data_IF_118957767436
#
_entry.id   IF_118957767436
#
_cell.length_a   1.000
_cell.length_b   1.000
_cell.length_c   1.000
_cell.angle_alpha   90.00
_cell.angle_beta   90.00
_cell.angle_gamma   90.00
#
_symmetry.space_group_name_H-M   'P 1'
#
loop_
_entity.id
_entity.type
_entity.pdbx_description
1 polymer ?
#
# COMPACT_ATOMS: atom_id res chain seq x y z
N UNK A 1 53.13 3.97 33.38
CA UNK A 1 52.80 3.09 32.48
C UNK A 1 50.87 2.95 32.56
N UNK A 2 50.64 3.25 33.94
CA UNK A 2 48.92 2.61 34.10
C UNK A 2 48.14 4.03 33.44
N UNK A 3 48.43 5.40 33.38
CA UNK A 3 47.74 6.02 32.95
C UNK A 3 47.75 6.43 31.49
N UNK A 4 48.44 5.93 30.77
CA UNK A 4 48.55 6.03 28.94
C UNK A 4 47.79 4.56 28.50
N UNK A 5 47.74 3.99 29.59
CA UNK A 5 47.19 2.80 29.52
C UNK A 5 45.43 3.11 29.21
N UNK A 6 45.14 3.69 29.85
CA UNK A 6 43.65 4.00 30.41
C UNK A 6 43.14 4.97 29.70
N UNK A 7 44.09 5.96 29.00
CA UNK A 7 43.27 6.98 27.95
C UNK A 7 43.62 6.33 26.61
N UNK A 8 44.59 5.21 26.01
CA UNK A 8 44.86 4.44 25.01
C UNK A 8 43.19 3.69 25.00
N UNK A 9 42.73 2.91 26.08
CA UNK A 9 41.92 2.08 25.76
C UNK A 9 40.42 3.18 25.64
N UNK A 10 40.28 4.37 26.84
CA UNK A 10 39.48 5.47 26.33
C UNK A 10 38.93 5.67 25.31
N UNK A 11 39.99 5.68 24.29
CA UNK A 11 40.37 6.54 22.65
C UNK A 11 39.19 5.77 21.63
N UNK A 12 40.36 4.71 21.87
CA UNK A 12 39.12 3.44 21.29
C UNK A 12 38.25 2.83 21.39
N UNK A 13 37.88 3.00 22.85
CA UNK A 13 36.31 2.82 23.02
C UNK A 13 35.41 3.87 22.09
N UNK A 14 35.91 5.03 22.21
CA UNK A 14 35.03 6.17 21.77
C UNK A 14 35.04 6.43 20.15
N UNK A 15 36.36 5.59 19.16
CA UNK A 15 36.28 5.64 18.26
C UNK A 15 35.39 4.56 17.68
N UNK A 16 35.20 2.93 18.39
CA UNK A 16 34.74 2.29 18.18
C UNK A 16 32.89 2.40 18.27
N UNK A 17 32.76 3.22 19.16
CA UNK A 17 31.23 3.24 19.84
C UNK A 17 30.74 4.35 18.28
N UNK A 18 31.69 5.56 17.86
CA UNK A 18 31.06 6.49 16.67
C UNK A 18 30.96 5.36 15.62
N UNK A 19 31.55 4.08 15.20
CA UNK A 19 31.60 3.17 14.02
C UNK A 19 30.06 2.28 14.22
N UNK A 20 29.22 2.71 15.31
CA UNK A 20 28.07 1.35 15.17
C UNK A 20 26.98 2.39 15.31
N UNK A 21 27.70 3.51 14.98
CA UNK A 21 25.88 4.53 14.68
C UNK A 21 25.94 4.66 13.10
N UNK A 22 25.59 3.69 12.45
CA UNK A 22 25.55 3.40 11.46
C UNK A 22 24.67 4.70 10.76
N UNK A 23 24.33 5.72 9.82
CA UNK A 23 23.68 6.50 9.44
C UNK A 23 22.18 6.32 9.27
N UNK A 24 21.04 6.37 10.26
CA UNK A 24 19.79 6.39 10.36
C UNK A 24 19.24 5.91 8.46
N UNK A 25 18.51 4.91 8.14
CA UNK A 25 18.27 4.72 7.01
C UNK A 25 17.82 5.55 6.74
N UNK A 26 18.02 6.07 5.75
CA UNK A 26 16.96 7.26 4.86
C UNK A 26 16.37 6.90 4.28
N UNK A 27 16.29 5.28 3.80
CA UNK A 27 15.43 4.99 2.50
C UNK A 27 14.37 4.15 3.07
N UNK A 28 13.33 4.30 2.69
CA UNK A 28 12.07 3.59 2.58
C UNK A 28 11.84 2.43 1.78
N UNK A 29 11.84 0.83 1.97
CA UNK A 29 11.29 0.43 0.70
C UNK A 29 9.74 0.02 0.54
N UNK A 30 8.94 0.19 -0.01
CA UNK A 30 7.41 -0.26 0.10
C UNK A 30 7.39 -1.42 -0.96
N UNK A 31 7.00 -2.40 -0.86
CA UNK A 31 6.11 -3.36 -1.53
C UNK A 31 4.85 -3.37 -1.68
N UNK A 32 4.22 -4.27 -2.75
CA UNK A 32 2.79 -4.71 -2.89
C UNK A 32 2.06 -3.21 -2.95
N UNK A 33 2.24 -2.15 -2.87
CA UNK A 33 1.34 -0.87 -2.13
C UNK A 33 0.34 -0.66 -2.75
N UNK A 34 -0.40 -0.18 -2.76
CA UNK A 34 -2.17 0.04 -3.05
C UNK A 34 -1.65 1.87 -4.14
N UNK A 35 -2.05 1.91 -4.75
CA UNK A 35 -1.98 3.29 -5.32
C UNK A 35 -3.05 3.42 -6.82
N UNK A 36 -3.47 5.04 -6.88
CA UNK A 36 -4.37 5.78 -8.00
C UNK A 36 -3.23 6.55 -8.80
N UNK A 37 -3.53 6.26 -9.98
CA UNK A 37 -2.51 7.29 -10.78
C UNK A 37 -3.05 8.02 -10.90
N UNK A 38 -2.22 9.69 -11.63
CA UNK A 38 -2.70 10.60 -11.47
C UNK A 38 -2.02 11.35 -12.26
N UNK A 39 -2.86 11.98 -13.81
CA UNK A 39 -2.17 12.74 -14.57
C UNK A 39 -2.14 14.61 -14.37
N UNK A 40 -1.29 15.17 -15.29
CA UNK A 40 -1.01 16.73 -15.21
C UNK A 40 -1.55 16.90 -13.12
N UNK A 41 -0.34 16.58 -12.06
CA UNK A 41 -0.26 16.94 -10.68
C UNK A 41 1.34 17.21 -11.10
N UNK A 42 2.04 18.38 -10.56
CA UNK A 42 3.49 18.98 -11.09
C UNK A 42 4.51 18.14 -12.05
N UNK A 43 4.96 17.33 -11.67
CA UNK A 43 5.56 16.45 -12.83
C UNK A 43 4.83 16.17 -13.94
N UNK A 44 3.61 15.69 -13.89
CA UNK A 44 3.07 15.58 -14.86
C UNK A 44 2.15 13.79 -14.21
N UNK A 45 2.69 12.68 -14.08
CA UNK A 45 2.32 11.83 -13.58
C UNK A 45 2.74 11.45 -12.24
N UNK A 46 1.86 11.42 -11.65
CA UNK A 46 2.36 10.95 -10.12
C UNK A 46 1.02 9.64 -9.61
N UNK A 47 1.62 8.87 -8.29
CA UNK A 47 0.82 8.12 -7.81
C UNK A 47 0.18 7.99 -6.39
N UNK A 48 -1.36 8.57 -6.03
CA UNK A 48 -1.50 8.71 -4.52
C UNK A 48 -1.81 7.04 -4.10
N UNK A 49 -0.85 7.49 -2.67
CA UNK A 49 -0.81 6.07 -1.92
C UNK A 49 -1.46 6.34 -0.88
N UNK A 50 -1.58 5.43 0.09
CA UNK A 50 -2.37 5.30 1.68
C UNK A 50 -1.80 6.25 2.29
N UNK A 51 -2.71 7.01 2.84
CA UNK A 51 -2.15 8.47 3.74
C UNK A 51 -1.86 9.55 3.51
N UNK A 52 -2.38 9.48 1.77
CA UNK A 52 -2.42 10.88 0.93
C UNK A 52 -0.75 11.37 0.52
N UNK A 53 -0.05 10.51 0.75
CA UNK A 53 1.52 10.32 0.08
C UNK A 53 1.54 10.27 -1.31
N UNK A 54 1.96 11.40 -1.88
CA UNK A 54 1.72 11.41 -3.51
C UNK A 54 3.70 10.74 -3.78
N UNK A 55 3.74 9.50 -4.80
CA UNK A 55 5.36 9.78 -4.94
C UNK A 55 5.01 9.80 -6.51
N UNK A 56 6.26 10.41 -7.31
CA UNK A 56 6.67 10.01 -8.47
C UNK A 56 7.96 10.18 -8.80
N UNK A 57 8.30 9.69 -10.07
CA UNK A 57 9.60 9.58 -10.47
C UNK A 57 10.19 10.17 -12.17
N UNK A 58 10.60 10.35 -12.44
CA UNK A 58 11.08 11.02 -14.03
C UNK A 58 10.59 9.53 -14.63
N UNK A 59 11.00 8.27 -14.50
CA UNK A 59 10.40 7.44 -15.18
C UNK A 59 9.30 6.82 -15.34
N UNK A 60 8.74 7.07 -14.22
CA UNK A 60 7.20 6.71 -14.46
C UNK A 60 6.15 8.20 -15.05
N UNK A 61 6.76 8.75 -16.10
CA UNK A 61 6.12 9.96 -16.80
C UNK A 61 6.21 9.33 -18.07
N UNK A 62 6.95 7.84 -18.52
CA UNK A 62 6.59 7.67 -19.53
C UNK A 62 5.78 5.73 -19.15
N UNK A 63 5.64 5.33 -18.69
CA UNK A 63 5.05 4.47 -18.13
C UNK A 63 3.80 4.41 -18.59
N UNK A 64 2.72 3.23 -19.10
CA UNK A 64 1.98 3.28 -19.93
C UNK A 64 0.63 3.40 -18.77
N UNK A 65 0.51 3.80 -18.22
CA UNK A 65 -0.85 3.98 -17.12
C UNK A 65 -1.84 4.78 -17.74
N UNK A 66 -2.96 4.97 -17.21
CA UNK A 66 -3.58 6.14 -17.12
C UNK A 66 -4.42 6.99 -15.73
N UNK A 67 -5.22 8.14 -16.16
CA UNK A 67 -5.22 8.93 -15.55
C UNK A 67 -6.24 7.89 -14.46
N UNK A 68 -6.39 7.84 -13.17
CA UNK A 68 -7.77 7.16 -12.38
C UNK A 68 -7.51 5.23 -12.55
N UNK A 69 -6.40 5.26 -12.71
CA UNK A 69 -5.93 4.01 -13.02
C UNK A 69 -5.71 3.21 -11.16
N UNK A 70 -6.30 2.21 -10.99
CA UNK A 70 -5.70 1.52 -9.52
C UNK A 70 -4.78 0.45 -10.13
N UNK A 71 -3.45 0.76 -9.23
CA UNK A 71 -2.55 0.07 -9.73
C UNK A 71 -1.59 -0.68 -8.21
N UNK A 72 -1.08 -1.88 -7.84
CA UNK A 72 -0.38 -2.65 -7.08
C UNK A 72 1.00 -2.11 -7.98
N UNK A 73 2.31 -1.60 -6.92
CA UNK A 73 3.18 -0.98 -7.06
C UNK A 73 4.17 -1.16 -6.28
N UNK A 74 5.59 -1.32 -6.49
CA UNK A 74 6.61 -1.40 -5.52
C UNK A 74 7.42 -0.02 -5.36
N UNK A 75 7.76 0.85 -4.84
CA UNK A 75 8.94 1.49 -4.74
C UNK A 75 9.40 2.21 -3.32
N UNK A 76 10.46 2.92 -3.60
CA UNK A 76 11.48 3.59 -2.48
C UNK A 76 11.89 5.14 -2.95
N UNK A 77 11.72 5.13 -1.60
CA UNK A 77 12.18 6.73 -1.32
C UNK A 77 13.29 6.98 -0.08
N UNK A 78 14.24 7.74 -0.59
CA UNK A 78 15.96 8.47 0.06
C UNK A 78 14.86 9.45 0.71
N UNK A 79 14.79 9.76 1.85
CA UNK A 79 14.55 11.10 2.77
C UNK A 79 15.77 11.70 2.84
N UNK A 80 17.09 11.36 2.56
CA UNK A 80 18.04 11.96 2.51
C UNK A 80 18.30 12.74 1.03
N UNK A 81 17.54 12.44 0.51
CA UNK A 81 17.68 13.78 -0.99
C UNK A 81 17.30 14.88 -0.94
N UNK A 82 17.64 15.88 -1.24
CA UNK A 82 17.34 17.05 -1.05
C UNK A 82 15.84 17.59 -1.52
N UNK A 83 15.16 16.73 -2.79
CA UNK A 83 13.78 16.99 -2.84
C UNK A 83 12.66 16.17 -1.92
N UNK A 84 13.60 15.93 -1.38
CA UNK A 84 12.93 14.83 -0.05
C UNK A 84 12.98 15.66 1.49
N UNK A 85 13.72 16.42 1.83
CA UNK A 85 14.13 17.00 2.96
C UNK A 85 13.09 18.07 3.06
N UNK A 86 12.54 17.91 2.87
CA UNK A 86 11.04 18.96 3.17
C UNK A 86 10.80 20.16 3.34
N UNK A 87 12.35 20.52 3.93
CA UNK A 87 12.02 21.87 4.39
C UNK A 87 12.12 23.38 3.43
N UNK A 88 10.95 23.63 2.53
CA UNK A 88 11.35 24.66 1.38
C UNK A 88 11.00 24.09 0.25
N UNK A 89 10.37 22.96 -0.24
CA UNK A 89 10.57 22.42 -1.68
C UNK A 89 8.43 22.50 -1.64
N UNK A 90 7.96 23.53 -2.33
CA UNK A 90 6.38 23.62 -2.78
C UNK A 90 6.18 22.33 -3.80
N UNK A 91 7.40 21.17 -3.48
CA UNK A 91 6.55 19.69 -4.47
C UNK A 91 5.31 19.09 -3.70
N UNK A 92 4.60 19.28 -4.31
CA UNK A 92 3.44 18.46 -4.21
C UNK A 92 2.93 17.00 -3.98
N UNK A 93 4.57 16.75 -4.58
CA UNK A 93 5.14 15.43 -4.24
C UNK A 93 6.01 14.71 -3.30
N UNK A 94 6.68 13.58 -3.06
CA UNK A 94 7.42 12.84 -2.82
C UNK A 94 8.41 12.23 -3.92
N UNK A 95 9.77 12.71 -4.45
CA UNK A 95 10.19 12.19 -4.91
C UNK A 95 11.09 9.97 -4.81
N UNK A 96 10.60 9.26 -5.34
CA UNK A 96 10.21 8.03 -5.18
C UNK A 96 10.79 7.20 -6.54
N UNK A 97 12.00 5.93 -6.04
CA UNK A 97 11.99 5.15 -7.28
C UNK A 97 10.87 4.29 -7.55
N UNK A 98 10.33 4.15 -8.46
CA UNK A 98 9.22 3.44 -8.59
C UNK A 98 9.96 2.12 -9.46
N UNK A 99 9.49 0.67 -9.20
CA UNK A 99 9.70 -0.33 -10.00
C UNK A 99 9.03 -0.43 -11.35
N UNK A 100 8.96 -0.13 -12.41
CA UNK A 100 7.84 -0.02 -13.24
C UNK A 100 6.99 -1.76 -13.69
N UNK A 101 8.26 -2.59 -13.44
CA UNK A 101 8.18 -4.02 -13.81
C UNK A 101 7.12 -5.06 -12.83
N UNK A 102 6.89 -4.33 -11.58
CA UNK A 102 5.95 -4.34 -10.41
C UNK A 102 4.93 -4.15 -10.43
N UNK A 103 4.57 -2.65 -11.58
CA UNK A 103 3.02 -2.43 -11.85
C UNK A 103 2.40 -3.14 -12.43
N UNK A 104 1.21 -3.72 -11.48
CA UNK A 104 -0.11 -4.45 -12.21
C UNK A 104 -1.69 -3.84 -12.18
N UNK A 105 -2.23 -3.85 -12.97
CA UNK A 105 -3.44 -3.45 -12.54
C UNK A 105 -4.30 -4.23 -11.48
N UNK A 106 -5.35 -3.33 -11.12
CA UNK A 106 -5.81 -3.93 -9.82
C UNK A 106 -7.60 -4.23 -10.61
N UNK A 107 -8.01 -5.18 -10.75
CA UNK A 107 -9.77 -6.00 -10.94
C UNK A 107 -10.12 -4.57 -9.63
N UNK A 108 -11.28 -4.11 -10.60
CA UNK A 108 -12.26 -3.22 -10.19
C UNK A 108 -13.74 -4.20 -9.65
N UNK A 109 -14.32 -4.16 -8.78
CA UNK A 109 -15.47 -5.09 -8.63
C UNK A 109 -16.08 -4.17 -7.75
N UNK A 110 -17.47 -3.70 -7.96
CA UNK A 110 -18.57 -3.32 -8.08
C UNK A 110 -18.83 -3.13 -6.35
N UNK A 111 -19.85 -2.58 -6.11
CA UNK A 111 -20.32 -1.70 -4.98
C UNK A 111 -21.93 -2.02 -4.85
N UNK A 112 -22.26 -2.53 -4.37
CA UNK A 112 -23.81 -3.03 -4.18
C UNK A 112 -24.27 -2.16 -3.04
N UNK A 113 -25.66 -1.52 -3.14
CA UNK A 113 -26.16 -0.76 -1.84
C UNK A 113 -27.37 -1.59 -1.51
N UNK A 114 -27.04 -2.51 -1.84
CA UNK A 114 -28.46 -3.75 -1.44
C UNK A 114 -27.85 -4.71 -0.04
N UNK A 115 -29.24 -5.11 0.57
CA UNK A 115 -28.94 -5.81 1.78
C UNK A 115 -28.38 -6.96 1.30
N UNK A 116 -27.05 -7.12 2.12
CA UNK A 116 -26.67 -8.51 2.04
C UNK A 116 -27.03 -9.60 3.41
N UNK A 117 -27.87 -10.49 3.01
CA UNK A 117 -28.25 -11.53 4.19
C UNK A 117 -26.58 -12.38 4.37
N UNK A 118 -26.18 -12.10 6.15
CA UNK A 118 -25.09 -12.39 6.17
C UNK A 118 -25.79 -13.85 7.13
N UNK A 119 -26.55 -14.23 7.38
CA UNK A 119 -27.12 -14.95 8.05
C UNK A 119 -27.18 -16.84 7.14
N UNK A 120 -26.67 -16.63 5.37
CA UNK A 120 -26.97 -17.28 4.50
C UNK A 120 -25.67 -17.99 4.42
N UNK A 121 -24.90 -18.59 4.36
CA UNK A 121 -23.63 -18.81 3.30
C UNK A 121 -23.81 -19.78 2.35
N UNK A 122 -23.70 -19.17 1.10
CA UNK A 122 -23.52 -20.03 -0.27
C UNK A 122 -22.65 -21.11 -0.15
N UNK A 123 -23.29 -22.29 -0.77
CA UNK A 123 -22.39 -23.46 -0.98
C UNK A 123 -21.53 -23.23 -1.06
N UNK A 124 -20.78 -22.17 -2.19
CA UNK A 124 -19.57 -22.13 -3.11
C UNK A 124 -18.88 -20.87 -2.57
N UNK A 125 -19.53 -20.31 -1.26
CA UNK A 125 -18.96 -19.53 -0.34
C UNK A 125 -17.60 -19.92 -0.42
N UNK A 126 -16.42 -18.77 -0.20
CA UNK A 126 -15.05 -19.16 0.23
C UNK A 126 -15.12 -18.13 1.42
N UNK A 127 -14.32 -19.28 2.62
CA UNK A 127 -13.92 -17.84 3.51
C UNK A 127 -12.59 -17.14 3.33
N UNK A 128 -12.44 -16.06 3.83
CA UNK A 128 -11.93 -14.99 3.61
C UNK A 128 -10.84 -15.12 5.11
N UNK A 129 -9.79 -14.52 4.70
CA UNK A 129 -8.77 -13.96 6.07
C UNK A 129 -9.52 -13.00 6.79
N UNK A 130 -8.74 -12.23 7.38
CA UNK A 130 -9.20 -10.72 8.10
C UNK A 130 -8.29 -9.73 6.76
N UNK A 131 -9.02 -8.56 6.95
CA UNK A 131 -8.24 -7.49 6.44
C UNK A 131 -6.81 -7.68 6.29
N UNK A 132 -5.85 -7.25 5.77
CA UNK A 132 -4.61 -6.76 5.85
C UNK A 132 -4.37 -5.57 6.25
N UNK A 133 -3.73 -4.79 7.13
CA UNK A 133 -3.50 -3.47 7.67
C UNK A 133 -2.95 -2.42 6.63
N UNK A 134 -2.53 -2.96 5.08
CA UNK A 134 -2.21 -2.11 3.99
C UNK A 134 -3.73 -2.07 3.20
N UNK A 135 -4.80 -2.59 3.73
CA UNK A 135 -6.38 -2.20 2.76
C UNK A 135 -6.46 -0.39 3.13
N UNK A 136 -6.61 0.11 2.43
CA UNK A 136 -6.94 1.57 2.38
C UNK A 136 -7.98 2.22 1.37
N UNK A 137 -8.06 3.25 1.60
CA UNK A 137 -8.92 4.46 1.19
C UNK A 137 -8.17 5.21 0.32
N UNK A 138 -8.09 5.17 -0.87
CA UNK A 138 -7.17 6.23 -1.59
C UNK A 138 -8.34 7.03 -3.26
N UNK A 139 -8.56 8.33 -2.46
CA UNK A 139 -8.79 8.85 -4.03
C UNK A 139 -10.22 8.29 -4.30
N UNK A 140 -10.96 7.75 -3.93
CA UNK A 140 -12.41 7.62 -3.76
C UNK A 140 -12.65 5.48 -4.63
N UNK A 141 -11.33 5.31 -4.23
CA UNK A 141 -11.14 3.71 -4.40
C UNK A 141 -10.94 3.52 -3.05
N UNK A 142 -11.58 2.11 -2.48
CA UNK A 142 -11.16 1.41 -1.51
C UNK A 142 -10.54 0.07 -1.90
N UNK A 143 -9.28 0.05 -1.36
CA UNK A 143 -8.58 -0.99 -1.57
C UNK A 143 -8.60 -2.00 -0.48
N UNK A 144 -9.21 -3.47 -0.70
CA UNK A 144 -8.61 -4.46 0.41
C UNK A 144 -8.35 -5.54 -0.28
N UNK A 145 -6.97 -5.83 0.91
CA UNK A 145 -6.14 -7.11 0.62
C UNK A 145 -6.51 -7.90 1.90
N UNK A 146 -7.14 -9.15 1.16
CA UNK A 146 -7.94 -10.26 1.79
C UNK A 146 -6.83 -11.56 0.98
N UNK A 147 -6.72 -12.94 1.96
CA UNK A 147 -6.21 -13.65 1.40
C UNK A 147 -7.55 -15.09 1.28
N UNK A 148 -7.49 -15.86 0.26
CA UNK A 148 -8.24 -16.85 0.48
C UNK A 148 -7.50 -17.89 0.86
N UNK A 149 -7.41 -19.03 2.18
CA UNK A 149 -6.96 -20.39 2.51
C UNK A 149 -6.94 -21.25 1.09
N UNK A 150 -6.03 -22.36 0.33
CA UNK A 150 -6.30 -23.14 -0.36
C UNK A 150 -6.58 -22.51 -1.80
N UNK A 151 -6.26 -21.54 -2.17
CA UNK A 151 -6.25 -21.19 -3.90
C UNK A 151 -6.07 -21.98 -4.73
N UNK A 152 -6.74 -22.64 -5.05
CA UNK A 152 -5.91 -23.55 -6.42
C UNK A 152 -5.43 -22.63 -7.39
N UNK A 153 -4.84 -22.88 -8.71
CA UNK A 153 -3.95 -21.89 -9.78
C UNK A 153 -5.16 -21.62 -10.95
N UNK A 154 -6.08 -22.44 -10.83
CA UNK A 154 -7.10 -22.04 -11.44
C UNK A 154 -8.55 -21.70 -11.31
N UNK A 155 -8.57 -21.64 -10.00
CA UNK A 155 -9.64 -21.11 -9.90
C UNK A 155 -10.32 -20.31 -9.41
N UNK A 156 -11.79 -19.58 -10.36
CA UNK A 156 -11.94 -18.22 -10.40
C UNK A 156 -12.95 -17.91 -9.47
N UNK A 157 -12.72 -16.82 -8.85
CA UNK A 157 -13.61 -16.11 -8.00
C UNK A 157 -14.79 -15.08 -8.20
N UNK A 158 -15.56 -14.46 -7.53
CA UNK A 158 -15.71 -13.24 -7.56
C UNK A 158 -15.80 -12.74 -6.43
N UNK A 159 -16.18 -11.29 -6.17
CA UNK A 159 -15.99 -10.80 -4.85
C UNK A 159 -17.17 -10.03 -5.11
N UNK A 160 -17.77 -9.43 -4.11
CA UNK A 160 -19.22 -8.28 -3.81
C UNK A 160 -18.90 -7.86 -2.65
N UNK A 161 -18.88 -6.59 -2.66
CA UNK A 161 -18.61 -5.44 -1.61
C UNK A 161 -20.20 -4.59 -1.73
N UNK A 162 -20.87 -5.24 -0.34
CA UNK A 162 -22.01 -4.33 -0.16
C UNK A 162 -22.23 -4.21 0.89
N UNK A 163 -23.43 -3.21 1.53
CA UNK A 163 -24.22 -2.36 2.70
C UNK A 163 -25.20 -2.61 2.87
N UNK A 164 -25.87 -2.37 4.00
CA UNK A 164 -27.64 -2.36 3.98
C UNK A 164 -27.93 -0.74 4.50
N UNK A 165 -28.33 -0.59 2.94
CA UNK A 165 -28.33 1.25 3.26
C UNK A 165 -29.76 1.99 3.84
N UNK A 166 -30.12 0.82 4.68
CA UNK A 166 -31.02 1.24 5.73
C UNK A 166 -30.67 1.15 7.37
N UNK A 167 -29.15 0.80 7.30
CA UNK A 167 -28.40 1.11 8.26
C UNK A 167 -28.61 2.50 8.98
N UNK A 168 -28.90 2.52 9.95
CA UNK A 168 -28.81 3.84 10.65
C UNK A 168 -27.82 4.01 11.47
N UNK A 169 -26.98 5.28 11.10
CA UNK A 169 -25.28 5.45 11.66
C UNK A 169 -25.79 5.84 12.89
N UNK A 170 -24.84 5.09 14.02
CA UNK A 170 -24.72 5.25 15.55
C UNK A 170 -24.07 6.48 15.83
N UNK A 171 -23.64 6.82 16.50
CA UNK A 171 -23.27 8.42 17.18
C UNK A 171 -21.54 8.13 16.54
N UNK A 172 -20.77 6.92 16.47
CA UNK A 172 -19.72 6.83 15.81
C UNK A 172 -19.70 6.79 14.33
N UNK A 173 -20.55 7.16 13.19
CA UNK A 173 -20.19 7.53 12.24
C UNK A 173 -20.19 6.00 11.39
N UNK A 174 -20.35 4.67 11.90
CA UNK A 174 -19.64 3.24 11.21
C UNK A 174 -20.83 2.78 10.35
N UNK A 175 -20.35 2.58 9.08
CA UNK A 175 -20.93 1.71 8.27
C UNK A 175 -20.49 0.33 8.26
N UNK A 176 -21.54 -0.68 8.41
CA UNK A 176 -20.86 -2.39 7.85
C UNK A 176 -20.76 -2.50 6.77
N UNK A 177 -20.10 -3.15 6.26
CA UNK A 177 -19.46 -3.43 5.00
C UNK A 177 -19.44 -4.83 4.98
N UNK A 178 -19.68 -5.76 4.18
CA UNK A 178 -20.00 -6.89 3.60
C UNK A 178 -19.26 -7.51 2.45
N UNK A 179 -18.11 -7.95 2.67
CA UNK A 179 -17.75 -8.71 1.54
C UNK A 179 -17.14 -10.11 1.81
N UNK A 180 -18.24 -10.50 0.25
CA UNK A 180 -18.32 -11.95 0.12
C UNK A 180 -17.19 -12.29 -1.32
N UNK A 181 -17.20 -13.79 -1.42
CA UNK A 181 -16.67 -14.13 -2.28
C UNK A 181 -17.08 -15.38 -2.46
N UNK A 182 -17.61 -15.35 -4.28
CA UNK A 182 -18.23 -17.18 -4.26
C UNK A 182 -17.39 -17.60 -5.43
N UNK A 183 -16.58 -19.15 -5.33
CA UNK A 183 -16.43 -19.50 -6.71
C UNK A 183 -17.36 -19.59 -7.37
N UNK A 184 -16.73 -19.30 -8.91
CA UNK A 184 -17.32 -19.30 -9.88
C UNK A 184 -17.02 -20.31 -11.17
N UNK A 185 -16.01 -21.00 -10.54
CA UNK A 185 -15.07 -22.28 -11.25
C UNK A 185 -14.09 -22.38 -10.52
N UNK A 186 -14.33 -24.29 -10.47
CA UNK A 186 -13.48 -24.86 -9.40
C UNK A 186 -12.09 -25.24 -10.26
N UNK A 187 -11.63 -25.21 -9.72
CA UNK A 187 -10.33 -26.29 -10.53
C UNK A 187 -10.38 -27.71 -10.78
N UNK A 188 -11.15 -28.03 -11.76
CA UNK A 188 -10.97 -29.38 -12.31
C UNK A 188 -10.04 -30.56 -12.76
N UNK A 189 -8.94 -30.47 -11.74
CA UNK A 189 -8.00 -31.71 -11.73
C UNK A 189 -8.42 -32.86 -11.61
#
# INVERSE_FOLDING_TARGET
MRKTVLYGVLAFCLVVLNSCLGDPATQLTMANQAGVVVTGYGPGKAIYTKGDVVVSSEDFQNANVENGECILFDYSIDYGTANNMGAGTDTSYTEAVIYENTISEVNRWNFYNTLTDTSVVAKDELLLSSLQARSAYIRGNLFLFTEISNHPTNQVDSFSLSYNPDQLLGDDNIYSLYLRTIRIKADTT
#
